data_IF_377883124576
#
_entry.id   IF_377883124576
#
_cell.length_a   1.000
_cell.length_b   1.000
_cell.length_c   1.000
_cell.angle_alpha   90.00
_cell.angle_beta   90.00
_cell.angle_gamma   90.00
#
_symmetry.space_group_name_H-M   'P 1'
#
loop_
_entity.id
_entity.type
_entity.pdbx_description
1 polymer ?
#
# COMPACT_ATOMS: atom_id res chain seq x y z
N UNK A 1 -0.46 -4.64 20.25
CA UNK A 1 -2.04 -4.04 19.79
C UNK A 1 -3.09 -4.58 20.60
N UNK A 2 -3.58 -6.27 19.88
CA UNK A 2 -4.33 -6.48 19.66
C UNK A 2 -4.93 -7.20 21.60
N UNK A 3 -3.85 -7.86 21.82
CA UNK A 3 -3.24 -8.79 22.89
C UNK A 3 -3.75 -7.68 24.25
N UNK A 4 -2.93 -6.48 24.04
CA UNK A 4 -2.67 -5.28 24.95
C UNK A 4 -4.64 -4.76 25.20
N UNK A 5 -4.91 -4.52 23.81
CA UNK A 5 -6.48 -4.04 23.67
C UNK A 5 -7.28 -5.30 24.13
N UNK A 6 -7.31 -6.99 24.08
CA UNK A 6 -7.76 -7.44 24.92
C UNK A 6 -8.03 -7.41 26.58
N UNK A 7 -6.51 -7.04 27.21
CA UNK A 7 -6.22 -7.34 28.48
C UNK A 7 -7.00 -5.38 29.22
N UNK A 8 -7.05 -4.86 28.35
CA UNK A 8 -7.85 -3.63 28.45
C UNK A 8 -9.00 -3.20 28.62
N UNK A 9 -9.79 -4.55 27.43
CA UNK A 9 -11.10 -4.12 27.38
C UNK A 9 -11.11 -3.05 27.02
N UNK A 10 -10.00 -2.36 25.73
CA UNK A 10 -10.12 -1.44 25.24
C UNK A 10 -10.63 -1.77 23.42
N UNK A 11 -11.40 -0.54 22.87
CA UNK A 11 -11.68 -1.04 21.25
C UNK A 11 -10.17 -0.69 20.52
N UNK A 12 -10.40 -1.07 19.43
CA UNK A 12 -8.90 -0.80 18.54
C UNK A 12 -9.76 -0.45 17.49
N UNK A 13 -9.31 0.50 16.74
CA UNK A 13 -9.24 1.45 15.28
C UNK A 13 -7.91 1.52 14.93
N UNK A 14 -8.21 1.55 13.58
CA UNK A 14 -7.13 1.31 12.61
C UNK A 14 -7.77 1.95 11.56
N UNK A 15 -6.96 3.21 11.00
CA UNK A 15 -7.38 3.98 9.96
C UNK A 15 -6.22 4.80 9.35
N UNK A 16 -6.31 5.27 7.68
CA UNK A 16 -5.57 6.19 7.06
C UNK A 16 -4.99 7.51 7.89
N UNK A 17 -4.40 8.33 8.04
CA UNK A 17 -4.08 9.31 8.42
C UNK A 17 -5.23 10.60 7.93
N UNK A 18 -6.00 10.26 6.54
CA UNK A 18 -6.73 10.83 5.87
C UNK A 18 -8.42 10.47 6.26
N UNK A 19 -8.27 9.62 7.22
CA UNK A 19 -9.64 9.14 7.49
C UNK A 19 -9.59 8.89 9.05
N UNK A 20 -8.97 9.85 9.66
CA UNK A 20 -9.14 9.99 10.88
C UNK A 20 -10.39 10.88 11.47
N UNK A 21 -11.48 9.79 12.53
CA UNK A 21 -12.52 10.05 12.72
C UNK A 21 -12.72 11.47 13.21
N UNK A 22 -13.48 11.96 13.00
CA UNK A 22 -13.91 13.10 14.01
C UNK A 22 -13.98 12.91 15.81
N UNK A 23 -15.00 11.91 15.87
CA UNK A 23 -15.25 11.24 16.85
C UNK A 23 -14.74 9.61 16.99
N UNK A 24 -14.53 9.96 18.16
CA UNK A 24 -14.05 8.09 19.10
C UNK A 24 -14.77 8.02 20.60
N UNK A 25 -15.21 6.83 20.30
CA UNK A 25 -15.27 6.15 21.57
C UNK A 25 -14.20 5.97 22.65
N UNK A 26 -14.49 6.32 23.84
CA UNK A 26 -14.13 6.41 25.30
C UNK A 26 -13.26 4.89 25.24
N UNK A 27 -12.08 4.86 25.84
CA UNK A 27 -11.36 3.61 26.22
C UNK A 27 -11.02 2.71 24.52
N UNK A 28 -10.36 3.37 23.81
CA UNK A 28 -9.66 3.02 22.09
C UNK A 28 -8.09 3.60 21.90
N UNK A 29 -7.96 2.19 21.67
CA UNK A 29 -6.47 2.68 20.87
C UNK A 29 -7.03 2.78 19.02
N UNK A 30 -6.17 3.97 19.05
CA UNK A 30 -5.96 4.51 17.13
C UNK A 30 -5.03 4.53 16.90
N UNK A 31 -4.84 3.08 15.97
CA UNK A 31 -3.67 2.97 14.98
C UNK A 31 -4.13 3.57 13.47
N UNK A 32 -2.88 4.68 13.49
CA UNK A 32 -2.82 5.36 12.48
C UNK A 32 -1.90 5.29 11.62
N UNK A 33 -1.89 5.16 10.41
CA UNK A 33 -0.70 4.55 9.13
C UNK A 33 -1.19 5.57 7.84
N UNK A 34 -0.19 5.39 7.06
CA UNK A 34 0.10 6.08 5.28
C UNK A 34 0.54 7.38 5.69
N UNK A 35 1.29 7.77 6.27
CA UNK A 35 1.73 9.21 6.54
C UNK A 35 2.60 9.52 5.44
N UNK A 36 2.09 10.84 5.30
CA UNK A 36 3.31 11.13 4.02
C UNK A 36 3.13 10.39 2.65
N UNK A 37 1.84 9.46 2.42
CA UNK A 37 1.91 8.53 1.31
C UNK A 37 1.56 7.30 1.71
N UNK A 38 0.85 6.80 0.90
CA UNK A 38 0.69 5.20 1.47
C UNK A 38 1.45 4.58 0.61
N UNK A 39 1.71 4.68 -0.31
CA UNK A 39 2.53 3.85 -1.37
C UNK A 39 4.49 4.22 -1.17
N UNK A 40 4.23 5.55 -1.09
CA UNK A 40 6.11 6.15 -1.39
C UNK A 40 5.65 7.70 -0.64
N UNK A 41 6.39 8.46 -0.43
CA UNK A 41 6.68 10.27 -0.38
C UNK A 41 5.40 10.93 -1.22
N UNK A 42 4.32 11.51 -0.29
CA UNK A 42 3.94 11.98 -1.20
C UNK A 42 4.32 13.32 -1.00
N UNK A 43 5.21 14.04 -1.89
CA UNK A 43 5.72 15.34 -1.34
C UNK A 43 4.17 16.56 -1.38
N UNK A 44 3.58 16.71 -2.00
CA UNK A 44 2.79 17.54 -1.48
C UNK A 44 1.57 17.57 -0.56
N UNK A 45 1.86 16.60 0.40
CA UNK A 45 0.94 15.82 1.40
C UNK A 45 0.96 17.00 2.83
N UNK A 46 2.30 17.49 2.89
CA UNK A 46 3.04 18.11 4.03
C UNK A 46 1.70 18.95 5.07
N UNK A 47 0.98 19.82 4.34
CA UNK A 47 -0.57 20.60 4.51
C UNK A 47 -1.58 19.56 5.17
N UNK A 48 -1.32 18.86 4.92
CA UNK A 48 -2.59 17.77 4.77
C UNK A 48 -2.04 16.74 6.16
N UNK A 49 -0.83 16.53 6.16
CA UNK A 49 -0.53 15.45 7.41
C UNK A 49 -0.34 16.86 8.59
N UNK A 50 0.14 18.13 8.71
CA UNK A 50 0.19 19.30 9.85
C UNK A 50 -1.80 18.67 10.18
N UNK A 51 -2.29 19.54 9.40
CA UNK A 51 -4.18 19.16 9.43
C UNK A 51 -4.48 18.02 10.54
N UNK A 52 -4.26 17.17 9.87
CA UNK A 52 -4.54 15.81 10.03
C UNK A 52 -3.76 15.74 11.99
N UNK A 53 -2.75 15.74 12.15
CA UNK A 53 -2.39 16.02 13.39
C UNK A 53 -2.62 17.63 14.35
N UNK A 54 -3.07 18.12 14.05
CA UNK A 54 -4.01 18.92 14.61
C UNK A 54 -5.44 18.74 15.08
N UNK A 55 -5.82 17.67 14.11
CA UNK A 55 -7.51 17.29 14.53
C UNK A 55 -7.19 16.33 15.85
N UNK A 56 -5.67 15.34 14.88
CA UNK A 56 -5.70 14.33 16.12
C UNK A 56 -5.51 15.13 17.74
N UNK A 57 -4.51 16.17 17.85
CA UNK A 57 -4.26 16.62 19.07
C UNK A 57 -5.94 17.42 19.71
N UNK A 58 -6.96 17.68 18.86
CA UNK A 58 -8.12 18.23 19.00
C UNK A 58 -8.63 17.26 20.11
N UNK A 59 -8.36 15.87 19.02
CA UNK A 59 -9.05 14.99 19.40
C UNK A 59 -9.05 14.20 20.80
N UNK A 60 -7.84 14.22 20.94
CA UNK A 60 -7.33 13.69 22.40
C UNK A 60 -7.81 14.91 23.93
N UNK A 61 -7.52 16.04 23.51
CA UNK A 61 -7.94 17.05 24.33
C UNK A 61 -9.66 16.33 24.53
N UNK A 62 -10.46 16.29 23.65
CA UNK A 62 -12.37 16.46 23.81
C UNK A 62 -12.39 15.02 24.24
N UNK A 63 -11.81 14.28 24.03
CA UNK A 63 -12.25 12.82 24.68
C UNK A 63 -11.08 12.07 25.19
N UNK A 64 -11.57 11.53 27.00
CA UNK A 64 -10.95 10.70 27.54
C UNK A 64 -10.87 9.42 27.51
N UNK A 65 -9.59 8.98 28.34
CA UNK A 65 -9.10 7.41 27.75
C UNK A 65 -8.85 6.80 26.33
N UNK A 66 -8.43 7.74 24.60
CA UNK A 66 -7.68 7.52 24.29
C UNK A 66 -5.93 7.44 24.14
N UNK A 67 -5.93 5.93 23.46
CA UNK A 67 -3.89 5.87 23.26
C UNK A 67 -3.94 6.08 21.36
N UNK A 68 -3.33 6.65 21.13
CA UNK A 68 -2.64 7.03 19.65
C UNK A 68 -1.45 6.18 19.61
N UNK A 69 -1.23 5.32 18.28
CA UNK A 69 -0.32 5.00 17.69
C UNK A 69 -0.03 5.63 16.27
N UNK A 70 1.28 6.44 16.18
CA UNK A 70 1.56 6.43 14.87
C UNK A 70 2.10 5.77 14.17
N UNK A 71 1.89 4.90 13.16
CA UNK A 71 2.40 4.42 12.48
C UNK A 71 3.53 4.88 11.11
N UNK A 72 4.50 5.38 10.98
CA UNK A 72 5.21 5.95 10.52
C UNK A 72 6.60 5.45 9.97
N UNK A 73 7.21 5.86 8.65
CA UNK A 73 8.12 4.88 7.79
C UNK A 73 9.46 6.09 8.62
N UNK A 74 10.46 5.64 9.46
CA UNK A 74 11.22 6.29 10.36
C UNK A 74 12.00 7.37 9.25
N UNK A 75 12.12 6.86 7.69
CA UNK A 75 12.96 8.17 6.57
C UNK A 75 12.29 9.15 6.49
N UNK A 76 10.72 8.67 6.46
CA UNK A 76 9.82 10.18 6.25
C UNK A 76 9.64 11.03 7.59
N UNK A 77 9.53 10.04 8.47
CA UNK A 77 9.47 11.15 10.03
C UNK A 77 10.72 11.84 10.05
N UNK A 78 12.22 11.40 9.95
CA UNK A 78 12.81 12.24 9.79
C UNK A 78 13.37 13.53 8.87
N UNK A 79 12.28 12.98 7.69
CA UNK A 79 12.51 14.06 6.64
C UNK A 79 11.70 15.28 7.12
N UNK A 80 10.64 15.16 7.76
CA UNK A 80 9.40 15.90 7.98
C UNK A 80 9.41 16.17 9.45
N UNK A 81 10.93 15.89 10.33
CA UNK A 81 10.61 16.12 11.65
C UNK A 81 10.88 17.27 11.89
N UNK A 82 11.11 18.05 11.51
CA UNK A 82 11.73 20.10 11.81
C UNK A 82 10.12 20.48 11.58
N UNK A 83 9.31 20.51 10.36
CA UNK A 83 7.83 20.59 10.07
C UNK A 83 6.76 19.75 11.19
N UNK A 84 7.00 18.76 12.02
CA UNK A 84 6.08 18.12 13.21
C UNK A 84 6.46 18.26 14.16
N UNK A 85 7.41 19.14 14.80
CA UNK A 85 7.65 19.52 16.05
C UNK A 85 6.99 20.20 17.05
N UNK A 86 5.78 20.71 16.16
CA UNK A 86 4.84 21.78 17.05
C UNK A 86 3.46 20.62 17.62
N UNK A 87 3.94 19.46 17.15
CA UNK A 87 2.87 18.32 17.70
C UNK A 87 3.56 16.67 18.81
N UNK A 88 5.12 17.37 18.76
CA UNK A 88 6.06 16.45 19.94
C UNK A 88 5.29 15.97 20.91
N UNK A 89 4.15 16.12 21.37
CA UNK A 89 3.34 15.70 22.29
C UNK A 89 2.56 14.16 21.88
N UNK A 90 2.75 13.98 20.38
CA UNK A 90 2.49 12.96 19.78
C UNK A 90 3.39 12.12 19.56
N UNK A 91 4.51 12.34 20.02
CA UNK A 91 5.60 10.94 19.53
C UNK A 91 6.75 11.34 20.86
N UNK A 92 5.83 11.19 22.49
CA UNK A 92 6.62 10.82 23.33
C UNK A 92 7.04 9.48 23.67
N UNK A 93 6.63 8.41 22.57
CA UNK A 93 6.57 6.88 22.83
C UNK A 93 7.80 6.15 22.06
N UNK A 94 8.21 7.10 21.03
CA UNK A 94 8.88 6.42 19.86
C UNK A 94 9.34 5.14 19.66
N UNK A 95 9.31 4.57 18.71
CA UNK A 95 9.28 2.62 18.71
C UNK A 95 10.15 2.72 17.63
N UNK A 96 11.47 2.31 17.20
CA UNK A 96 12.15 2.34 15.70
C UNK A 96 11.67 0.86 15.89
N UNK A 97 11.23 0.36 14.60
CA UNK A 97 10.95 -0.65 14.38
C UNK A 97 11.73 -1.62 12.81
N UNK A 98 12.86 -0.76 12.45
CA UNK A 98 13.33 -0.58 11.50
C UNK A 98 15.31 -1.02 12.18
N UNK A 99 15.21 -0.33 13.35
CA UNK A 99 16.69 -0.56 14.41
C UNK A 99 16.58 -2.34 14.48
N UNK A 100 18.09 -2.56 13.70
CA UNK A 100 18.35 -3.61 13.57
C UNK A 100 18.87 -3.98 15.50
N UNK A 101 18.18 -4.67 16.06
CA UNK A 101 18.31 -5.23 17.19
C UNK A 101 18.78 -6.13 17.34
N UNK A 102 19.92 -6.89 17.36
CA UNK A 102 20.92 -8.45 17.26
C UNK A 102 19.44 -9.58 17.61
N UNK A 103 18.85 -9.10 18.94
CA UNK A 103 17.59 -9.81 19.47
C UNK A 103 16.30 -9.88 18.57
N UNK A 104 16.38 -9.13 17.57
CA UNK A 104 15.07 -9.23 16.43
C UNK A 104 15.22 -10.09 15.35
N UNK A 105 16.89 -10.45 15.20
CA UNK A 105 16.70 -11.86 14.13
C UNK A 105 16.40 -13.20 14.43
N UNK A 106 16.82 -13.48 15.78
CA UNK A 106 15.95 -14.31 16.51
C UNK A 106 14.30 -14.43 16.46
N UNK A 107 13.67 -13.29 16.71
CA UNK A 107 12.30 -13.69 16.31
C UNK A 107 11.99 -13.15 14.78
N UNK A 108 12.26 -12.97 14.22
CA UNK A 108 12.41 -12.66 12.51
C UNK A 108 12.49 -14.23 12.13
N UNK A 109 13.94 -15.12 12.67
CA UNK A 109 13.88 -16.55 12.55
C UNK A 109 13.28 -17.42 12.78
N UNK A 110 12.47 -17.11 13.76
CA UNK A 110 11.39 -17.98 14.17
C UNK A 110 10.05 -17.85 13.73
N UNK A 111 9.80 -16.51 13.43
CA UNK A 111 8.63 -16.08 12.72
C UNK A 111 8.73 -16.38 10.91
N UNK A 112 9.76 -16.99 10.26
CA UNK A 112 10.04 -17.24 9.41
C UNK A 112 9.54 -18.56 9.45
N UNK A 113 10.22 -19.35 10.40
CA UNK A 113 10.18 -21.07 10.53
C UNK A 113 9.07 -21.20 10.46
N UNK A 114 8.40 -20.68 11.77
CA UNK A 114 6.65 -20.84 12.02
C UNK A 114 5.64 -20.22 10.59
N UNK A 115 6.53 -19.60 10.21
CA UNK A 115 5.18 -18.99 8.48
C UNK A 115 5.48 -19.74 7.05
N UNK A 116 6.54 -19.65 7.19
CA UNK A 116 6.65 -20.73 5.42
C UNK A 116 7.75 -21.93 6.15
N UNK A 117 7.95 -22.20 6.88
CA UNK A 117 8.84 -23.90 7.18
C UNK A 117 7.66 -24.76 8.01
N UNK A 118 7.27 -24.27 8.55
CA UNK A 118 6.61 -25.06 9.47
C UNK A 118 4.97 -25.91 8.99
N UNK A 119 4.80 -24.65 8.31
CA UNK A 119 2.97 -24.96 7.64
C UNK A 119 3.15 -25.42 6.18
N UNK A 120 4.57 -25.88 5.64
CA UNK A 120 4.58 -26.73 4.27
C UNK A 120 5.12 -28.15 4.86
N UNK A 121 4.41 -29.20 4.57
CA UNK A 121 4.64 -30.75 4.97
C UNK A 121 5.24 -31.39 4.06
N UNK A 122 5.25 -30.97 2.43
CA UNK A 122 6.37 -31.68 1.80
C UNK A 122 8.11 -31.30 1.44
N UNK A 123 8.32 -32.35 1.65
CA UNK A 123 9.86 -32.50 1.77
C UNK A 123 10.70 -31.73 0.81
N UNK A 124 10.12 -32.11 -0.62
CA UNK A 124 10.73 -31.77 -1.74
C UNK A 124 10.19 -30.16 -2.32
N UNK A 125 9.53 -30.08 -1.31
CA UNK A 125 9.28 -28.63 -2.09
C UNK A 125 10.59 -27.40 -1.89
N UNK A 126 10.73 -26.62 -2.70
CA UNK A 126 11.64 -25.27 -2.86
C UNK A 126 11.90 -24.34 -1.42
N UNK A 127 10.47 -24.49 -0.75
CA UNK A 127 10.63 -23.82 0.64
C UNK A 127 11.76 -23.95 1.32
N UNK A 128 12.30 -25.28 1.34
CA UNK A 128 12.85 -26.23 1.94
C UNK A 128 14.32 -25.46 2.07
N UNK A 129 14.47 -24.54 0.83
CA UNK A 129 16.09 -24.38 0.34
C UNK A 129 16.22 -22.94 0.55
N UNK A 130 14.75 -22.33 0.90
CA UNK A 130 15.11 -20.89 1.10
C UNK A 130 15.24 -21.03 2.54
N UNK A 131 16.64 -19.73 2.82
CA UNK A 131 17.08 -19.54 3.93
C UNK A 131 16.65 -18.50 4.42
N UNK A 132 17.22 -18.09 6.41
CA UNK A 132 16.63 -16.63 6.35
C UNK A 132 17.75 -15.82 6.02
N UNK A 133 18.87 -15.88 5.53
CA UNK A 133 19.72 -15.41 5.13
C UNK A 133 19.31 -14.87 3.86
N UNK A 134 19.18 -15.58 3.25
CA UNK A 134 18.74 -14.96 1.83
C UNK A 134 17.87 -13.92 1.50
N UNK A 135 16.64 -13.99 2.81
CA UNK A 135 16.12 -12.98 2.79
C UNK A 135 16.48 -11.59 3.82
N UNK A 136 17.48 -11.55 4.82
CA UNK A 136 18.69 -10.72 4.99
C UNK A 136 19.31 -9.76 3.67
N UNK A 137 19.77 -10.38 2.80
CA UNK A 137 20.93 -10.17 1.85
C UNK A 137 20.12 -9.94 0.42
N UNK A 138 18.93 -10.40 0.30
CA UNK A 138 18.41 -10.02 -0.88
C UNK A 138 18.85 -8.56 -1.51
N UNK A 139 18.09 -8.21 -2.73
CA UNK A 139 18.13 -6.64 -3.37
C UNK A 139 16.64 -5.80 -2.94
N UNK A 140 16.10 -6.46 -2.15
CA UNK A 140 14.47 -5.95 -1.68
C UNK A 140 14.55 -5.31 -0.41
N UNK A 141 16.16 -5.12 0.23
CA UNK A 141 16.14 -4.73 2.25
C UNK A 141 15.50 -3.80 2.06
N UNK A 142 14.94 -2.67 1.68
CA UNK A 142 14.55 -2.02 1.67
C UNK A 142 12.67 -2.23 2.21
N UNK A 143 12.18 -3.39 1.58
CA UNK A 143 10.78 -4.18 1.96
C UNK A 143 11.34 -4.74 3.63
N UNK A 144 10.45 -4.52 4.32
CA UNK A 144 10.96 -4.66 5.81
C UNK A 144 10.72 -6.26 5.48
N UNK A 145 11.43 -6.94 6.63
CA UNK A 145 11.72 -8.23 6.83
C UNK A 145 10.03 -9.49 6.93
N UNK A 146 9.62 -9.10 7.85
CA UNK A 146 7.95 -9.55 8.15
C UNK A 146 7.12 -9.46 6.62
N UNK A 147 7.35 -8.57 6.22
CA UNK A 147 6.50 -8.32 4.94
C UNK A 147 7.04 -9.45 4.12
N UNK A 148 8.04 -9.45 3.77
CA UNK A 148 8.82 -10.26 2.42
C UNK A 148 8.10 -11.90 2.87
N UNK A 149 8.09 -12.30 4.43
CA UNK A 149 8.21 -13.22 5.17
C UNK A 149 6.64 -13.51 4.37
N UNK A 150 5.82 -12.51 4.81
CA UNK A 150 4.12 -12.54 4.77
C UNK A 150 3.71 -13.17 3.38
N UNK A 151 4.47 -11.94 2.41
CA UNK A 151 4.36 -12.14 0.51
C UNK A 151 4.83 -13.98 0.49
N UNK A 152 5.66 -14.39 0.59
CA UNK A 152 6.47 -15.34 0.27
C UNK A 152 5.20 -16.36 0.82
N UNK A 153 5.06 -16.23 2.29
CA UNK A 153 4.01 -17.40 2.99
C UNK A 153 2.34 -17.68 2.34
N UNK A 154 1.97 -16.54 1.80
CA UNK A 154 0.80 -16.55 1.25
C UNK A 154 1.12 -16.44 -0.45
N UNK A 155 2.24 -16.63 -0.77
CA UNK A 155 2.10 -17.11 -2.20
C UNK A 155 3.59 -17.84 -2.24
N UNK A 156 3.36 -18.64 -1.93
CA UNK A 156 4.04 -20.28 -1.40
C UNK A 156 5.01 -20.27 -3.08
N UNK A 157 4.37 -20.52 -3.98
CA UNK A 157 4.83 -20.81 -5.46
C UNK A 157 5.50 -19.74 -5.77
N UNK A 158 5.75 -18.81 -5.17
CA UNK A 158 6.61 -17.71 -5.91
C UNK A 158 8.53 -17.94 -5.11
N UNK A 159 8.34 -18.83 -4.02
CA UNK A 159 9.93 -19.34 -3.40
C UNK A 159 10.59 -19.63 -3.90
N UNK A 160 10.06 -20.21 -5.41
CA UNK A 160 11.39 -20.97 -5.97
C UNK A 160 11.74 -19.63 -6.97
N UNK A 161 10.84 -18.89 -7.22
CA UNK A 161 11.60 -17.61 -8.23
C UNK A 161 12.45 -16.99 -6.98
N UNK A 162 12.13 -16.53 -5.96
CA UNK A 162 12.46 -15.74 -5.21
C UNK A 162 13.95 -16.17 -4.77
N UNK A 163 14.32 -17.70 -4.70
CA UNK A 163 15.11 -18.11 -4.34
C UNK A 163 16.34 -17.87 -5.50
N UNK A 164 16.13 -18.10 -6.77
CA UNK A 164 16.80 -17.35 -7.94
C UNK A 164 17.10 -15.96 -8.34
N UNK A 165 15.99 -15.37 -7.90
CA UNK A 165 16.12 -13.45 -8.27
C UNK A 165 15.96 -13.19 -7.08
N UNK A 166 16.54 -12.38 -5.41
CA UNK A 166 16.33 -12.45 -4.60
C UNK A 166 15.67 -11.07 -4.34
N UNK A 167 14.72 -10.44 -5.51
CA UNK A 167 13.79 -9.57 -5.32
C UNK A 167 12.68 -9.81 -5.54
N UNK A 168 11.85 -8.96 -4.35
CA UNK A 168 10.62 -9.62 -3.99
C UNK A 168 9.24 -9.29 -4.64
N UNK A 169 9.93 -7.65 -5.04
CA UNK A 169 8.92 -7.01 -6.08
C UNK A 169 8.97 -7.07 -7.23
N UNK A 170 10.24 -7.47 -7.68
CA UNK A 170 10.35 -8.40 -9.56
C UNK A 170 9.69 -9.26 -9.19
N UNK A 171 9.96 -10.55 -8.51
CA UNK A 171 9.30 -11.56 -8.56
C UNK A 171 7.89 -11.47 -8.22
N UNK A 172 6.91 -10.95 -7.32
CA UNK A 172 5.83 -10.71 -7.46
C UNK A 172 4.80 -9.89 -8.72
N UNK A 173 5.66 -9.03 -9.53
CA UNK A 173 5.13 -7.98 -10.69
C UNK A 173 5.61 -9.41 -11.55
N UNK A 174 6.28 -9.93 -11.78
CA UNK A 174 6.23 -10.79 -13.04
C UNK A 174 5.19 -12.34 -12.80
N UNK A 175 4.75 -12.74 -11.67
CA UNK A 175 3.93 -13.34 -11.38
C UNK A 175 1.97 -12.69 -11.71
N UNK A 176 2.36 -11.62 -11.25
CA UNK A 176 1.08 -10.87 -11.56
C UNK A 176 0.97 -10.51 -13.06
N UNK A 177 2.27 -10.05 -14.06
CA UNK A 177 2.26 -9.96 -15.36
C UNK A 177 1.66 -11.70 -15.74
N UNK A 178 2.75 -12.58 -15.53
CA UNK A 178 2.27 -14.18 -16.07
C UNK A 178 0.82 -14.21 -16.01
N UNK A 179 0.43 -13.59 -14.64
CA UNK A 179 -1.34 -14.57 -14.25
C UNK A 179 -2.35 -13.58 -14.94
N UNK A 180 -1.80 -12.18 -15.73
CA UNK A 180 -2.24 -11.69 -16.55
C UNK A 180 -2.26 -12.32 -17.90
N UNK A 181 -0.89 -12.35 -18.32
CA UNK A 181 -0.89 -12.97 -19.93
C UNK A 181 -1.41 -14.76 -19.99
N UNK A 182 -1.54 -15.28 -19.00
CA UNK A 182 -2.19 -16.44 -19.07
C UNK A 182 -3.77 -16.48 -19.15
N UNK A 183 -4.15 -16.02 -17.97
CA UNK A 183 -5.17 -15.78 -17.80
C UNK A 183 -6.07 -14.86 -18.19
N UNK A 184 -5.59 -13.92 -19.08
CA UNK A 184 -6.28 -12.50 -19.85
C UNK A 184 -7.41 -12.42 -20.06
N UNK A 185 -8.02 -13.20 -19.83
CA UNK A 185 -9.75 -12.90 -19.55
C UNK A 185 -10.82 -13.44 -18.31
N UNK A 186 -10.03 -14.20 -17.30
CA UNK A 186 -10.72 -13.95 -16.08
C UNK A 186 -11.36 -12.76 -15.46
N UNK A 187 -12.58 -13.27 -14.92
CA UNK A 187 -13.25 -11.93 -13.96
C UNK A 187 -12.23 -11.48 -12.68
N UNK A 188 -11.44 -12.20 -12.09
CA UNK A 188 -10.96 -11.98 -11.08
C UNK A 188 -9.30 -11.07 -11.29
N UNK A 189 -8.45 -11.34 -12.42
CA UNK A 189 -7.95 -10.95 -12.61
C UNK A 189 -8.20 -9.17 -13.24
N UNK A 190 -9.02 -9.20 -14.13
CA UNK A 190 -9.92 -7.95 -14.83
C UNK A 190 -10.49 -7.03 -13.60
N UNK A 191 -10.94 -7.60 -12.60
CA UNK A 191 -11.28 -7.04 -11.31
C UNK A 191 -9.84 -6.06 -10.32
N UNK A 192 -8.58 -7.09 -10.59
CA UNK A 192 -7.39 -6.86 -9.89
C UNK A 192 -7.16 -5.35 -10.36
N UNK A 193 -6.57 -5.40 -12.14
CA UNK A 193 -6.54 -4.33 -12.59
C UNK A 193 -7.51 -2.94 -12.66
N UNK A 194 -8.73 -3.61 -12.62
CA UNK A 194 -9.94 -2.15 -12.33
C UNK A 194 -9.21 -1.42 -10.53
N UNK A 195 -9.39 -2.54 -9.79
CA UNK A 195 -9.40 -2.23 -8.12
C UNK A 195 -7.65 -0.98 -8.34
N UNK A 196 -6.54 -1.52 -8.84
CA UNK A 196 -5.16 -0.81 -8.80
C UNK A 196 -5.45 0.19 -9.70
N UNK A 197 -5.98 0.35 -10.45
CA UNK A 197 -6.89 1.84 -11.72
C UNK A 197 -7.15 2.93 -10.78
N UNK A 198 -8.42 2.13 -10.12
CA UNK A 198 -9.47 3.15 -9.46
C UNK A 198 -8.49 3.53 -8.12
N UNK A 199 -7.95 2.82 -7.40
CA UNK A 199 -7.31 2.80 -6.24
C UNK A 199 -8.00 2.04 -4.63
N UNK A 200 -9.29 1.51 -5.43
CA UNK A 200 -10.03 0.73 -4.57
C UNK A 200 -11.42 0.23 -5.86
N UNK A 201 -12.50 -0.65 -5.16
CA UNK A 201 -13.82 -1.01 -5.08
C UNK A 201 -14.88 -0.30 -4.46
N UNK A 202 -16.02 0.19 -4.61
CA UNK A 202 -16.97 0.18 -3.80
C UNK A 202 -18.25 -0.57 -4.46
N UNK A 203 -19.31 -0.97 -4.11
CA UNK A 203 -20.05 -1.61 -4.96
C UNK A 203 -21.46 -0.34 -4.58
N UNK A 204 -21.35 0.47 -3.94
CA UNK A 204 -21.36 1.57 -3.80
C UNK A 204 -21.79 2.84 -4.70
N UNK A 205 -20.16 2.66 -5.12
CA UNK A 205 -19.58 3.81 -6.09
C UNK A 205 -20.19 3.73 -7.51
N UNK A 206 -19.99 4.98 -8.28
CA UNK A 206 -20.06 5.07 -9.35
C UNK A 206 -19.14 4.11 -10.11
N UNK A 207 -19.52 2.86 -11.06
CA UNK A 207 -18.76 2.28 -12.05
C UNK A 207 -17.96 3.04 -13.24
N UNK A 208 -16.65 2.68 -13.00
CA UNK A 208 -16.40 3.38 -14.60
C UNK A 208 -16.08 2.58 -15.69
N UNK A 209 -17.30 3.15 -15.94
CA UNK A 209 -16.94 1.92 -17.61
C UNK A 209 -16.37 2.54 -18.58
N UNK A 210 -15.56 3.62 -18.42
CA UNK A 210 -14.46 4.40 -19.53
C UNK A 210 -13.04 3.61 -19.01
N UNK A 211 -12.97 3.71 -18.25
CA UNK A 211 -11.51 2.81 -17.50
C UNK A 211 -11.55 1.13 -17.92
N UNK A 212 -13.47 0.61 -17.85
CA UNK A 212 -13.07 -0.78 -18.02
C UNK A 212 -13.22 -0.68 -20.03
N UNK A 213 -13.61 -0.23 -20.56
CA UNK A 213 -13.73 0.27 -22.22
C UNK A 213 -12.11 0.60 -22.32
N UNK A 214 -11.57 1.15 -22.14
CA UNK A 214 -10.31 1.81 -22.33
C UNK A 214 -9.13 0.83 -22.04
N UNK A 215 -9.25 -0.18 -21.42
CA UNK A 215 -8.31 -0.74 -20.56
C UNK A 215 -8.57 -2.30 -21.41
N UNK A 216 -9.94 -2.71 -21.89
CA UNK A 216 -10.39 -4.23 -22.17
C UNK A 216 -10.76 -4.87 -21.25
N UNK A 217 -11.31 -4.05 -20.04
CA UNK A 217 -11.21 -5.34 -18.82
C UNK A 217 -12.79 -6.20 -19.26
N UNK A 218 -12.92 -7.28 -19.09
CA UNK A 218 -14.07 -7.97 -19.43
C UNK A 218 -15.25 -7.65 -18.06
N UNK A 219 -15.44 -7.05 -17.79
CA UNK A 219 -16.15 -6.89 -16.42
C UNK A 219 -17.27 -5.89 -16.28
N UNK A 220 -18.25 -6.48 -15.46
CA UNK A 220 -19.32 -5.42 -15.57
C UNK A 220 -19.11 -5.17 -13.50
N UNK A 221 -20.30 -4.21 -13.09
CA UNK A 221 -20.40 -3.75 -11.98
C UNK A 221 -20.60 -5.24 -11.34
N UNK A 222 -21.79 -5.71 -11.73
CA UNK A 222 -22.77 -7.08 -11.14
C UNK A 222 -21.73 -8.49 -11.57
N UNK A 223 -20.61 -8.30 -11.71
CA UNK A 223 -19.69 -9.35 -12.11
C UNK A 223 -19.04 -9.40 -11.00
N UNK A 224 -18.69 -8.26 -9.95
CA UNK A 224 -17.70 -8.22 -8.61
C UNK A 224 -18.27 -9.25 -8.01
N UNK A 225 -17.28 -10.47 -7.75
CA UNK A 225 -17.28 -11.85 -6.62
C UNK A 225 -16.00 -11.38 -5.70
N UNK A 226 -16.37 -11.21 -4.61
CA UNK A 226 -15.29 -10.93 -3.17
C UNK A 226 -14.73 -12.73 -3.23
N UNK A 227 -15.60 -13.93 -3.56
CA UNK A 227 -15.20 -14.97 -3.13
C UNK A 227 -14.33 -15.84 -4.41
N UNK A 228 -14.76 -15.55 -5.55
CA UNK A 228 -13.43 -15.58 -6.76
C UNK A 228 -12.16 -15.76 -6.32
N UNK A 229 -11.41 -16.75 -7.02
CA UNK A 229 -10.19 -17.68 -6.37
C UNK A 229 -9.24 -17.02 -6.10
N UNK A 230 -8.99 -16.22 -7.51
CA UNK A 230 -8.31 -15.61 -8.08
C UNK A 230 -8.18 -13.52 -7.35
N UNK A 231 -9.21 -13.58 -7.25
CA UNK A 231 -9.25 -11.98 -6.64
C UNK A 231 -9.06 -11.93 -4.81
N UNK A 232 -10.14 -12.88 -4.73
CA UNK A 232 -9.93 -12.67 -2.96
C UNK A 232 -8.59 -13.21 -2.40
N UNK A 233 -7.84 -13.80 -3.22
CA UNK A 233 -6.16 -13.70 -3.10
C UNK A 233 -5.35 -12.10 -2.97
N UNK A 234 -5.57 -11.52 -3.63
CA UNK A 234 -5.45 -9.75 -3.43
C UNK A 234 -6.03 -9.18 -2.86
N UNK A 235 -6.96 -8.72 -2.77
CA UNK A 235 -8.14 -7.97 -2.43
C UNK A 235 -9.05 -8.37 -1.21
N UNK A 236 -9.03 -7.54 -0.50
CA UNK A 236 -10.36 -7.52 0.69
C UNK A 236 -11.03 -6.86 0.90
N UNK A 237 -11.72 -7.17 1.83
CA UNK A 237 -12.54 -5.86 2.65
C UNK A 237 -11.45 -5.01 3.13
N UNK A 238 -11.69 -3.59 2.83
CA UNK A 238 -11.03 -3.10 4.03
C UNK A 238 -11.55 -3.22 5.55
N UNK A 239 -9.90 -2.66 6.03
CA UNK A 239 -10.02 -3.18 7.59
C UNK A 239 -11.49 -2.12 8.16
N UNK A 240 -10.92 -1.00 8.15
CA UNK A 240 -12.34 0.26 8.96
C UNK A 240 -13.71 -0.21 8.44
N UNK A 241 -13.97 -0.50 7.32
CA UNK A 241 -15.17 -1.15 7.13
C UNK A 241 -15.76 -2.38 7.82
N UNK A 242 -14.33 -2.99 7.65
CA UNK A 242 -14.89 -4.82 8.39
C UNK A 242 -15.22 -4.73 9.72
N UNK A 243 -13.96 -3.65 10.40
CA UNK A 243 -14.71 -3.29 11.95
C UNK A 243 -15.62 -2.50 12.21
N UNK A 244 -16.04 -1.82 11.06
CA UNK A 244 -17.49 -0.99 11.69
C UNK A 244 -18.47 -1.46 10.96
N UNK A 245 -18.62 -2.88 10.50
CA UNK A 245 -19.55 -4.09 10.09
C UNK A 245 -20.25 -3.36 8.56
N UNK A 246 -20.02 -3.23 8.19
CA UNK A 246 -20.49 -1.93 7.03
C UNK A 246 -20.83 -3.21 5.88
N UNK A 247 -21.80 -3.13 5.16
CA UNK A 247 -22.54 -4.35 4.67
C UNK A 247 -21.42 -4.06 3.37
N UNK A 248 -21.81 -5.82 2.87
CA UNK A 248 -20.57 -5.98 1.40
C UNK A 248 -21.12 -4.69 0.35
N UNK A 249 -22.70 -4.18 0.97
CA UNK A 249 -23.29 -3.43 -0.66
C UNK A 249 -22.32 -1.99 -0.50
N UNK A 250 -22.20 -1.71 0.37
CA UNK A 250 -21.72 -0.06 1.01
C UNK A 250 -19.95 -0.75 1.51
N UNK A 251 -19.09 -1.71 1.29
CA UNK A 251 -17.78 -1.97 2.07
C UNK A 251 -16.69 -1.46 1.06
N UNK A 252 -15.66 -0.97 1.33
CA UNK A 252 -14.78 -0.73 0.09
C UNK A 252 -14.04 -1.97 -0.01
N UNK A 253 -13.51 -1.94 -1.13
CA UNK A 253 -12.46 -3.54 -1.43
C UNK A 253 -10.99 -2.71 -1.40
N UNK A 254 -9.96 -3.26 -1.07
CA UNK A 254 -8.80 -2.98 -1.71
C UNK A 254 -8.34 -4.05 -1.45
N UNK A 255 -6.28 -3.68 -2.15
CA UNK A 255 -5.21 -4.68 -1.87
C UNK A 255 -5.08 -4.95 -0.28
N UNK A 256 -4.77 -5.98 -0.23
CA UNK A 256 -4.49 -6.72 1.53
C UNK A 256 -3.41 -6.25 1.85
N UNK A 257 -2.69 -5.77 1.12
CA UNK A 257 -1.14 -4.83 1.77
C UNK A 257 -0.95 -4.16 0.41
N UNK A 258 -0.46 -2.31 0.68
CA UNK A 258 -0.21 -1.42 -0.35
C UNK A 258 1.10 -1.78 -1.05
N UNK A 259 1.84 -3.17 -0.66
CA UNK A 259 3.25 -3.43 -1.64
C UNK A 259 2.74 -4.26 -2.45
N UNK A 260 1.62 -4.94 -2.71
CA UNK A 260 0.75 -6.03 -3.80
C UNK A 260 0.22 -4.45 -4.82
N UNK A 261 -0.22 -3.80 -4.41
CA UNK A 261 -0.74 -2.68 -5.33
C UNK A 261 0.42 -2.05 -5.87
N UNK A 262 1.22 -1.49 -5.57
CA UNK A 262 2.98 -1.79 -5.79
C UNK A 262 3.11 -2.54 -7.05
N UNK A 263 3.06 -3.85 -6.88
CA UNK A 263 3.46 -4.83 -7.82
C UNK A 263 2.41 -5.27 -8.81
N UNK A 264 1.22 -4.43 -8.87
CA UNK A 264 -0.19 -4.40 -9.69
C UNK A 264 0.35 -3.43 -10.75
N UNK A 265 0.85 -2.37 -9.97
CA UNK A 265 0.80 -1.12 -10.80
C UNK A 265 1.97 -1.19 -11.50
N UNK A 266 2.62 -1.62 -10.99
CA UNK A 266 4.33 -2.43 -12.23
C UNK A 266 3.91 -2.87 -13.15
N UNK A 267 3.26 -3.64 -12.91
CA UNK A 267 2.67 -4.98 -13.89
C UNK A 267 1.85 -4.07 -14.84
N UNK A 268 1.06 -3.13 -14.68
CA UNK A 268 0.27 -2.50 -15.63
C UNK A 268 1.01 -1.38 -16.26
N UNK A 269 1.68 -0.47 -15.10
CA UNK A 269 2.43 0.30 -16.15
C UNK A 269 3.40 -0.02 -17.23
N UNK A 270 3.98 -0.70 -17.15
CA UNK A 270 4.98 -1.89 -17.99
C UNK A 270 4.68 -1.95 -19.59
N UNK A 271 3.37 -2.04 -19.36
CA UNK A 271 2.70 -2.33 -20.65
C UNK A 271 2.07 -1.35 -21.15
N UNK A 272 1.14 -0.41 -20.18
CA UNK A 272 0.45 0.70 -20.65
C UNK A 272 0.74 1.97 -19.82
N UNK A 273 1.77 2.17 -19.93
CA UNK A 273 2.41 3.75 -19.14
C UNK A 273 1.68 4.76 -19.51
N UNK A 274 0.89 4.96 -20.63
CA UNK A 274 0.35 6.46 -21.31
C UNK A 274 -0.86 6.53 -20.89
N UNK A 275 -1.89 5.28 -20.83
CA UNK A 275 -3.27 5.01 -20.18
C UNK A 275 -3.33 4.66 -18.66
N UNK A 276 -1.94 4.10 -18.10
CA UNK A 276 -2.05 4.73 -16.58
C UNK A 276 -1.82 5.87 -16.28
N UNK A 277 -0.48 6.64 -16.91
CA UNK A 277 -0.66 8.23 -16.82
C UNK A 277 -2.15 8.95 -16.68
N UNK A 278 -2.91 8.63 -18.03
CA UNK A 278 -4.06 9.42 -18.13
C UNK A 278 -5.57 9.32 -17.07
N UNK A 279 -5.36 7.49 -16.78
CA UNK A 279 -6.79 6.78 -15.87
C UNK A 279 -6.79 6.40 -14.69
N UNK A 280 -5.53 5.65 -14.05
CA UNK A 280 -4.81 5.72 -12.99
C UNK A 280 -5.08 6.65 -11.59
N UNK A 281 -5.79 6.59 -10.29
CA UNK A 281 -5.58 7.05 -9.03
C UNK A 281 -4.71 8.22 -9.39
N UNK A 282 -4.67 9.36 -9.69
CA UNK A 282 -3.81 10.48 -9.04
C UNK A 282 -2.59 10.83 -8.26
N UNK A 283 -2.98 10.17 -6.65
CA UNK A 283 -2.00 9.68 -5.74
C UNK A 283 -0.90 8.55 -6.11
N UNK A 284 -1.54 8.22 -6.73
CA UNK A 284 -0.74 6.61 -7.06
C UNK A 284 0.16 6.94 -8.20
N UNK A 285 -0.18 7.82 -9.15
CA UNK A 285 0.58 8.58 -10.11
C UNK A 285 1.68 9.50 -9.24
N UNK A 286 1.38 10.22 -8.50
CA UNK A 286 2.64 11.11 -7.76
C UNK A 286 3.33 10.61 -6.64
N UNK A 287 2.18 9.01 -6.05
CA UNK A 287 3.93 8.44 -5.12
C UNK A 287 4.66 7.34 -5.77
N UNK A 288 4.37 6.95 -7.04
CA UNK A 288 5.23 5.84 -7.80
C UNK A 288 5.62 6.32 -8.98
N UNK A 289 5.19 7.05 -9.23
CA UNK A 289 6.17 8.08 -11.00
C UNK A 289 7.16 9.25 -10.88
N UNK A 290 8.46 8.98 -11.24
CA UNK A 290 9.10 9.88 -11.74
C UNK A 290 9.73 10.20 -12.91
N UNK A 291 10.37 11.28 -13.37
CA UNK A 291 10.24 11.93 -14.55
C UNK A 291 11.41 10.87 -15.12
N UNK A 292 11.96 10.36 -16.10
CA UNK A 292 12.83 9.66 -16.70
C UNK A 292 14.42 10.53 -16.08
N UNK A 293 15.24 9.84 -15.75
CA UNK A 293 16.30 10.92 -15.16
C UNK A 293 16.22 10.83 -14.02
N UNK A 294 15.67 10.77 -13.50
CA UNK A 294 15.52 11.17 -12.19
C UNK A 294 15.74 10.00 -11.24
N UNK A 295 16.71 10.16 -10.03
CA UNK A 295 16.82 9.14 -9.24
C UNK A 295 15.79 8.62 -8.30
N UNK A 296 15.53 6.92 -9.04
CA UNK A 296 14.05 6.62 -8.36
C UNK A 296 14.41 5.31 -7.34
N UNK A 297 13.55 5.72 -6.43
CA UNK A 297 13.31 4.74 -5.55
C UNK A 297 13.25 3.42 -5.79
N UNK A 298 13.34 2.48 -4.76
CA UNK A 298 13.23 0.82 -5.72
C UNK A 298 11.71 0.53 -5.92
N UNK A 299 10.46 1.18 -5.30
CA UNK A 299 9.35 1.14 -5.84
C UNK A 299 8.88 2.11 -6.95
N UNK A 300 9.51 2.51 -7.33
CA UNK A 300 8.87 4.02 -8.44
C UNK A 300 9.80 3.53 -9.72
N UNK A 301 8.56 3.93 -10.75
CA UNK A 301 8.96 3.43 -11.65
C UNK A 301 9.05 5.43 -12.97
N UNK A 302 9.70 5.14 -13.88
CA UNK A 302 10.17 6.25 -14.42
C UNK A 302 8.75 6.39 -15.75
N UNK A 303 8.56 7.83 -16.40
CA UNK A 303 7.62 8.08 -17.23
C UNK A 303 8.75 9.54 -18.47
N UNK A 304 8.18 8.91 -19.68
CA UNK A 304 9.10 10.19 -20.71
C UNK A 304 8.33 11.10 -20.04
N UNK A 305 8.55 12.23 -21.61
CA UNK A 305 8.20 13.28 -21.80
C UNK A 305 6.23 13.20 -22.28
N UNK A 306 6.80 12.74 -23.15
CA UNK A 306 4.99 12.59 -23.33
C UNK A 306 4.47 11.66 -22.33
N UNK A 307 4.40 11.14 -21.70
CA UNK A 307 3.45 10.79 -20.43
C UNK A 307 3.77 11.26 -19.20
N UNK A 308 4.72 12.18 -19.15
CA UNK A 308 4.08 13.60 -17.97
C UNK A 308 3.17 14.85 -19.06
N UNK A 309 3.44 15.03 -20.17
CA UNK A 309 3.02 16.00 -20.75
C UNK A 309 0.89 15.51 -20.62
N UNK A 310 0.94 14.32 -20.76
CA UNK A 310 -0.23 13.47 -20.73
C UNK A 310 -0.71 13.56 -19.11
N UNK A 311 -0.47 13.35 -17.95
CA UNK A 311 -0.45 13.77 -16.74
C UNK A 311 -0.95 15.23 -16.95
N UNK A 312 0.14 15.86 -16.77
CA UNK A 312 0.02 17.51 -16.62
C UNK A 312 -1.24 17.66 -17.53
N UNK A 313 -2.14 17.66 -18.83
CA UNK A 313 -2.91 18.09 -18.84
C UNK A 313 -4.10 17.45 -18.26
N UNK A 314 -4.00 16.19 -17.73
CA UNK A 314 -5.25 15.30 -16.62
C UNK A 314 -5.31 16.51 -15.62
N UNK A 315 -4.30 16.94 -15.12
CA UNK A 315 -4.30 17.62 -13.42
C UNK A 315 -4.31 18.85 -14.06
N UNK A 316 -4.60 19.38 -14.97
CA UNK A 316 -5.68 20.97 -15.80
C UNK A 316 -6.82 20.70 -15.87
N UNK A 317 -6.92 19.50 -16.25
CA UNK A 317 -8.46 19.12 -16.09
C UNK A 317 -9.26 18.73 -14.78
N UNK A 318 -8.65 18.53 -14.26
CA UNK A 318 -8.97 18.12 -12.99
C UNK A 318 -8.83 19.53 -11.64
N UNK A 319 -8.09 20.58 -12.25
CA UNK A 319 -7.81 21.28 -11.60
C UNK A 319 -6.78 21.32 -10.43
N UNK A 320 -5.90 20.58 -10.66
CA UNK A 320 -5.22 19.89 -9.29
C UNK A 320 -4.15 20.31 -9.57
N UNK A 321 -3.31 21.26 -10.85
CA UNK A 321 -1.78 21.65 -10.73
C UNK A 321 -1.54 22.75 -9.56
N UNK A 322 -2.07 23.34 -9.32
CA UNK A 322 -1.51 24.49 -8.15
C UNK A 322 -1.65 23.80 -7.00
N UNK A 323 -2.06 22.89 -6.58
CA UNK A 323 -2.01 21.33 -5.49
C UNK A 323 -0.69 20.76 -5.43
N UNK A 324 -0.39 20.57 -6.76
CA UNK A 324 0.62 19.66 -7.26
C UNK A 324 1.83 20.12 -7.82
N UNK A 325 2.44 21.80 -7.72
CA UNK A 325 3.00 22.33 -8.78
C UNK A 325 4.34 21.94 -8.25
N UNK A 326 5.05 21.95 -7.00
CA UNK A 326 6.17 21.49 -6.70
C UNK A 326 6.38 19.98 -6.92
N UNK A 327 5.19 18.83 -7.29
CA UNK A 327 5.87 18.10 -7.97
C UNK A 327 6.70 17.34 -8.96
N UNK A 328 8.12 16.92 -8.77
CA UNK A 328 8.53 16.42 -10.21
C UNK A 328 8.02 16.57 -11.23
N UNK A 329 6.82 15.40 -11.51
CA UNK A 329 6.34 15.30 -12.71
C UNK A 329 5.72 16.67 -13.22
N UNK A 330 5.25 17.47 -12.39
CA UNK A 330 4.43 18.52 -12.60
C UNK A 330 5.07 19.82 -13.15
N UNK A 331 6.20 19.81 -12.51
CA UNK A 331 7.32 21.10 -12.50
C UNK A 331 8.00 20.50 -13.84
N UNK A 332 8.19 19.25 -14.45
CA UNK A 332 8.83 18.82 -15.81
C UNK A 332 8.32 19.08 -17.05
N UNK A 333 6.86 19.04 -16.62
CA UNK A 333 5.60 19.06 -17.61
C UNK A 333 6.00 20.99 -18.42
N UNK A 334 6.40 21.77 -17.22
CA UNK A 334 6.59 23.03 -17.07
C UNK A 334 7.61 23.65 -18.32
N UNK A 335 8.53 22.87 -18.42
CA UNK A 335 9.30 23.11 -18.84
C UNK A 335 9.21 23.39 -20.61
#
# INVERSE_FOLDING_TARGET
>A
MKKCAGIKQWNIFQCRFTEIPNNVAENTILFIYGWFGLWNDDLCSLDSVKMAFQNLVDLMKRTKNIKTILGMRSDLYKKYHQELMKYSDLFQHELFLDSVNTHKDAEHLKYFDERIKALCKNKECQCRRLSFEMLCKGKDKIIGLPLRINILANYHDLIGNYIRDPDILKVMTDAITTLRENIKKTNGCNWIDYICLKGRFSPSDEFDEGIVEVFDLRITRSSFDVTDSILKRYVRMRYSDRQNNVSTKEAQYVFWHPFIYVCVFHSIFQHNQNLVLKHCNVDAILQLVRPKGFDTAYIEVSADDHGIDLFYERLRKLHLIERYKYHPLVRSASK
#
